data_IF_072581863843
#
_entry.id   IF_072581863843
#
_cell.length_a   1.000
_cell.length_b   1.000
_cell.length_c   1.000
_cell.angle_alpha   90.00
_cell.angle_beta   90.00
_cell.angle_gamma   90.00
#
_symmetry.space_group_name_H-M   'P 1'
#
loop_
_entity.id
_entity.type
_entity.pdbx_description
1 polymer ?
#
# COMPACT_ATOMS: atom_id res chain seq x y z
N UNK A 1 -30.21 7.43 -21.24
CA UNK A 1 -30.76 6.38 -20.31
C UNK A 1 -29.59 6.02 -19.76
N UNK A 2 -29.09 6.69 -18.62
CA UNK A 2 -29.69 7.42 -17.44
C UNK A 2 -29.26 8.65 -17.41
N UNK A 3 -30.81 9.21 -16.71
CA UNK A 3 -30.78 11.12 -16.55
C UNK A 3 -29.47 11.35 -15.41
N UNK A 4 -28.89 12.19 -15.73
CA UNK A 4 -28.71 12.84 -14.18
C UNK A 4 -29.51 14.25 -13.61
N UNK A 5 -29.78 13.65 -12.47
CA UNK A 5 -30.73 14.51 -11.59
C UNK A 5 -30.34 15.73 -11.32
N UNK A 6 -30.46 16.96 -11.54
CA UNK A 6 -29.64 17.82 -10.10
C UNK A 6 -29.97 17.87 -8.96
N UNK A 7 -29.02 18.25 -8.40
CA UNK A 7 -29.12 18.36 -6.80
C UNK A 7 -29.93 19.69 -6.73
N UNK A 8 -31.42 19.36 -6.07
CA UNK A 8 -31.90 20.85 -5.57
C UNK A 8 -31.34 21.02 -4.07
N UNK A 9 -30.84 22.75 -4.14
CA UNK A 9 -30.92 23.10 -2.92
C UNK A 9 -32.03 23.19 -2.16
N UNK A 10 -31.53 22.35 -0.73
CA UNK A 10 -32.39 22.65 0.26
C UNK A 10 -32.80 23.80 1.19
N UNK A 11 -33.45 24.70 0.85
CA UNK A 11 -34.11 25.95 1.28
C UNK A 11 -33.81 25.81 3.39
N UNK A 12 -32.38 26.63 3.34
CA UNK A 12 -32.55 26.83 5.12
C UNK A 12 -33.62 27.25 5.85
N UNK A 13 -34.89 26.73 5.74
CA UNK A 13 -35.78 27.67 6.54
C UNK A 13 -35.09 27.66 8.22
N UNK A 14 -35.14 29.04 8.10
CA UNK A 14 -34.96 29.64 9.73
C UNK A 14 -36.13 29.42 10.32
N UNK A 15 -36.29 28.46 11.10
CA UNK A 15 -36.85 28.02 12.35
C UNK A 15 -36.94 28.66 13.39
N UNK A 16 -37.12 30.04 13.61
CA UNK A 16 -36.56 30.77 15.09
C UNK A 16 -37.39 29.82 16.15
N UNK A 17 -37.31 29.68 16.90
CA UNK A 17 -38.19 29.02 18.25
C UNK A 17 -37.41 30.11 19.48
N UNK A 18 -38.75 29.81 19.70
CA UNK A 18 -38.51 31.02 20.91
C UNK A 18 -37.53 30.75 22.35
N UNK A 19 -36.33 31.48 22.51
CA UNK A 19 -35.60 31.44 23.83
C UNK A 19 -36.37 31.22 24.91
N UNK A 20 -36.95 30.51 25.36
CA UNK A 20 -38.01 30.42 26.75
C UNK A 20 -36.70 30.87 28.01
N UNK A 21 -36.85 32.43 28.54
CA UNK A 21 -36.36 32.06 29.48
C UNK A 21 -36.86 32.08 30.45
N UNK A 22 -35.81 30.96 31.78
CA UNK A 22 -36.75 30.59 33.04
C UNK A 22 -36.80 29.48 33.21
N UNK A 23 -36.18 28.50 33.25
CA UNK A 23 -36.79 27.17 34.36
C UNK A 23 -35.06 27.42 35.06
N UNK A 24 -35.05 27.27 36.22
CA UNK A 24 -34.32 27.03 37.38
C UNK A 24 -32.70 26.11 36.82
N UNK A 25 -31.77 26.26 36.80
CA UNK A 25 -30.56 25.56 36.72
C UNK A 25 -29.92 25.31 38.70
N UNK A 26 -31.07 24.14 39.00
CA UNK A 26 -30.93 24.06 40.28
C UNK A 26 -30.83 22.63 40.20
N UNK A 27 -30.28 22.00 39.16
CA UNK A 27 -29.90 20.58 38.98
C UNK A 27 -28.72 20.06 39.36
N UNK A 28 -28.70 19.68 40.99
CA UNK A 28 -27.52 19.50 41.33
C UNK A 28 -26.77 18.19 41.18
N UNK A 29 -26.92 18.27 39.84
CA UNK A 29 -25.60 16.75 38.90
C UNK A 29 -24.59 17.37 40.16
N UNK A 30 -24.46 16.03 40.83
CA UNK A 30 -23.15 15.75 41.33
C UNK A 30 -22.36 15.61 40.39
N UNK A 31 -21.22 16.46 40.36
CA UNK A 31 -20.32 16.45 39.64
C UNK A 31 -19.19 15.93 40.25
N UNK A 32 -19.03 14.88 39.97
CA UNK A 32 -18.39 14.51 40.65
C UNK A 32 -16.95 14.58 39.45
N UNK A 33 -15.99 15.61 39.58
CA UNK A 33 -14.81 15.65 38.48
C UNK A 33 -14.67 14.32 37.94
N UNK A 34 -14.99 14.34 36.35
CA UNK A 34 -14.18 13.14 35.39
C UNK A 34 -12.96 13.21 35.81
N UNK A 35 -12.40 12.87 37.07
CA UNK A 35 -10.77 12.61 36.75
C UNK A 35 -10.88 11.11 36.68
N UNK A 36 -11.10 10.98 35.37
CA UNK A 36 -11.00 9.74 34.91
C UNK A 36 -9.67 9.20 34.53
N UNK A 37 -8.90 8.95 36.01
CA UNK A 37 -7.93 7.85 35.46
C UNK A 37 -7.45 7.04 34.82
N UNK A 38 -6.31 6.63 33.74
CA UNK A 38 -6.14 5.61 33.37
C UNK A 38 -6.47 4.68 33.93
N UNK A 39 -7.40 3.15 33.40
CA UNK A 39 -7.44 2.39 34.03
C UNK A 39 -6.04 0.79 33.13
N UNK A 40 -6.35 1.17 32.24
CA UNK A 40 -5.11 0.44 31.55
C UNK A 40 -4.09 0.81 31.76
N UNK A 41 -2.92 -0.19 30.88
CA UNK A 41 -1.78 -0.16 30.86
C UNK A 41 -1.76 1.07 29.37
N UNK A 42 -0.99 1.95 29.57
CA UNK A 42 -0.63 2.92 28.44
C UNK A 42 0.86 4.01 28.65
N UNK A 43 2.16 3.21 28.03
CA UNK A 43 3.37 3.79 28.67
C UNK A 43 3.21 5.14 27.65
N UNK A 44 4.07 6.30 28.11
CA UNK A 44 4.13 7.24 27.67
C UNK A 44 4.89 7.43 25.67
N UNK A 45 4.16 8.35 25.37
CA UNK A 45 5.03 8.07 24.22
C UNK A 45 6.83 8.57 23.70
N UNK A 46 6.95 9.56 24.44
CA UNK A 46 8.22 10.04 24.65
C UNK A 46 9.39 8.98 25.70
N UNK A 47 9.36 8.72 26.99
CA UNK A 47 9.94 8.39 27.68
C UNK A 47 9.68 6.91 28.39
N UNK A 48 8.33 5.91 27.55
CA UNK A 48 7.74 4.82 28.02
C UNK A 48 7.11 4.95 29.03
N UNK A 49 7.14 5.79 30.24
CA UNK A 49 6.88 5.16 31.51
C UNK A 49 5.19 5.08 31.61
N UNK A 50 4.44 4.16 32.47
CA UNK A 50 3.48 3.88 32.65
C UNK A 50 2.26 4.62 33.09
N UNK A 51 1.65 5.02 32.30
CA UNK A 51 0.69 6.05 32.55
C UNK A 51 -0.62 5.87 33.16
N UNK A 52 -1.04 4.51 33.57
CA UNK A 52 -1.90 3.45 34.74
C UNK A 52 -1.96 4.46 36.36
N UNK A 53 -3.50 4.68 36.23
CA UNK A 53 -3.57 5.60 37.10
C UNK A 53 -3.84 7.07 37.40
N UNK A 54 -3.19 7.40 35.98
CA UNK A 54 -2.36 9.09 35.71
C UNK A 54 -4.03 9.59 35.19
N UNK A 55 -4.47 11.04 35.87
CA UNK A 55 -5.80 12.01 34.80
C UNK A 55 -5.00 12.16 33.80
N UNK A 56 -6.24 11.62 32.72
CA UNK A 56 -6.12 11.84 31.31
C UNK A 56 -5.79 13.78 31.03
N UNK A 57 -6.00 14.64 32.30
CA UNK A 57 -5.59 15.66 32.39
C UNK A 57 -4.53 16.34 32.94
N UNK A 58 -3.65 15.28 32.93
CA UNK A 58 -1.80 15.95 33.57
C UNK A 58 -1.21 14.99 33.08
N UNK A 59 0.32 15.42 33.20
CA UNK A 59 0.97 15.18 32.32
C UNK A 59 1.85 13.94 32.83
N UNK A 60 2.39 13.03 31.94
CA UNK A 60 3.75 12.35 32.71
C UNK A 60 4.53 12.67 33.75
N UNK A 61 4.36 12.05 34.67
CA UNK A 61 5.55 12.89 35.80
C UNK A 61 7.17 12.92 35.40
N UNK A 62 7.30 11.59 34.78
CA UNK A 62 8.75 11.56 34.16
C UNK A 62 9.01 12.80 33.58
N UNK A 63 8.52 13.34 32.17
CA UNK A 63 9.06 13.80 31.38
C UNK A 63 7.93 15.05 31.03
N UNK A 64 6.85 15.25 31.91
CA UNK A 64 6.31 16.75 31.52
C UNK A 64 5.12 16.16 29.75
N UNK A 65 5.22 15.31 29.57
CA UNK A 65 4.70 15.14 28.21
C UNK A 65 2.91 14.70 28.62
N UNK A 66 2.08 15.65 27.84
CA UNK A 66 0.73 15.37 28.10
C UNK A 66 0.27 14.07 27.83
N UNK A 67 -0.06 13.24 29.11
CA UNK A 67 -1.19 12.57 28.81
C UNK A 67 -2.03 12.20 27.67
N UNK A 68 -2.81 13.41 26.96
CA UNK A 68 -3.73 13.42 25.79
C UNK A 68 -3.08 13.24 24.44
N UNK A 69 -1.68 13.59 24.51
CA UNK A 69 -0.77 13.59 23.37
C UNK A 69 -0.58 12.08 23.17
N UNK A 70 -0.18 11.23 24.76
CA UNK A 70 0.26 9.68 24.59
C UNK A 70 -1.51 9.51 24.00
N UNK A 71 -2.37 9.69 24.14
CA UNK A 71 -3.61 9.04 24.30
C UNK A 71 -4.13 9.15 22.67
N UNK A 72 -3.40 10.28 21.95
CA UNK A 72 -3.80 10.62 20.54
C UNK A 72 -2.50 9.92 19.67
N UNK A 73 -1.77 10.12 20.55
CA UNK A 73 -0.44 8.81 19.43
C UNK A 73 -0.64 7.35 19.63
N UNK A 74 -1.10 7.13 21.09
CA UNK A 74 -1.21 5.28 20.60
C UNK A 74 -2.50 4.94 20.85
N UNK A 75 -3.61 5.41 20.92
CA UNK A 75 -5.02 5.05 20.90
C UNK A 75 -5.27 5.17 19.92
N UNK A 76 -6.10 4.34 18.96
CA UNK A 76 -7.18 4.45 17.32
C UNK A 76 -8.34 4.90 18.31
N UNK A 77 -9.02 5.91 17.99
CA UNK A 77 -10.48 6.45 18.32
C UNK A 77 -11.31 5.19 17.51
N UNK A 78 -11.10 5.15 16.34
CA UNK A 78 -11.41 3.84 15.38
C UNK A 78 -11.45 2.70 15.11
N UNK A 79 -10.70 2.31 16.58
CA UNK A 79 -10.28 0.77 16.72
C UNK A 79 -11.49 -0.51 15.99
N UNK A 80 -12.92 0.40 16.98
CA UNK A 80 -14.03 0.02 16.92
C UNK A 80 -14.40 -0.77 15.85
N UNK A 81 -14.20 0.10 14.80
CA UNK A 81 -14.72 -0.02 13.18
C UNK A 81 -14.10 -0.68 12.21
N UNK A 82 -12.72 -1.02 12.99
CA UNK A 82 -11.72 -1.84 12.08
C UNK A 82 -11.99 -3.27 12.37
N UNK A 83 -13.51 -3.94 10.96
CA UNK A 83 -13.46 -5.38 11.36
C UNK A 83 -12.29 -6.22 11.55
N UNK A 84 -12.39 -7.34 12.70
CA UNK A 84 -11.11 -8.45 13.06
C UNK A 84 -10.57 -9.01 11.86
N UNK A 85 -8.80 -9.29 11.44
CA UNK A 85 -8.60 -10.08 10.64
C UNK A 85 -8.09 -11.35 11.45
N UNK A 86 -8.99 -12.37 10.92
CA UNK A 86 -9.07 -13.73 11.38
C UNK A 86 -7.64 -14.40 11.23
N UNK A 87 -6.91 -14.11 10.50
CA UNK A 87 -5.07 -14.57 10.30
C UNK A 87 -4.39 -13.52 10.36
N UNK A 88 -3.79 -12.89 11.55
CA UNK A 88 -3.35 -12.04 11.71
C UNK A 88 -1.61 -12.28 11.00
N UNK A 89 -1.15 -13.28 11.41
CA UNK A 89 0.31 -14.28 10.86
C UNK A 89 0.33 -14.00 9.35
N UNK A 90 -0.44 -14.55 9.02
CA UNK A 90 -0.66 -15.22 7.42
C UNK A 90 -0.64 -13.68 6.85
N UNK A 91 -1.90 -12.67 6.98
CA UNK A 91 -1.53 -11.27 6.23
C UNK A 91 -0.32 -10.49 6.20
N UNK A 92 0.05 -10.47 7.30
CA UNK A 92 1.52 -10.16 8.05
C UNK A 92 2.45 -10.84 7.05
N UNK A 93 2.57 -11.98 6.88
CA UNK A 93 3.70 -13.18 6.17
C UNK A 93 3.36 -12.87 4.63
N UNK A 94 2.19 -12.91 4.24
CA UNK A 94 2.11 -12.69 2.61
C UNK A 94 2.41 -10.96 2.15
N UNK A 95 2.01 -10.22 3.56
CA UNK A 95 2.37 -8.54 2.34
C UNK A 95 3.74 -7.75 2.52
N UNK A 96 4.49 -8.92 3.51
CA UNK A 96 6.07 -8.88 3.31
C UNK A 96 6.98 -9.60 1.99
N UNK A 97 6.45 -11.12 1.96
CA UNK A 97 6.61 -12.11 0.61
C UNK A 97 5.93 -11.05 -0.11
N UNK A 98 4.76 -10.44 -0.57
CA UNK A 98 4.27 -9.89 -1.51
C UNK A 98 5.44 -8.52 -2.28
N UNK A 99 5.86 -7.52 -1.27
CA UNK A 99 6.63 -6.80 -1.71
C UNK A 99 8.25 -6.77 -1.46
N UNK A 100 8.66 -8.14 -0.88
CA UNK A 100 9.93 -8.32 -1.08
C UNK A 100 9.81 -9.17 -2.63
N UNK A 101 9.28 -9.85 -3.13
CA UNK A 101 9.15 -10.88 -4.23
C UNK A 101 9.05 -9.98 -5.52
N UNK A 102 8.44 -9.00 -5.07
CA UNK A 102 8.27 -7.54 -6.44
C UNK A 102 9.63 -7.21 -5.94
N UNK A 103 10.28 -6.43 -5.32
CA UNK A 103 11.58 -5.95 -4.82
C UNK A 103 12.77 -6.75 -6.09
N UNK A 104 12.55 -8.02 -5.05
CA UNK A 104 13.81 -8.84 -5.93
C UNK A 104 13.63 -9.54 -7.22
N UNK A 105 12.40 -8.93 -7.79
CA UNK A 105 12.31 -9.67 -9.10
C UNK A 105 12.70 -8.00 -9.76
N UNK A 106 12.17 -7.26 -9.35
CA UNK A 106 12.86 -6.05 -9.99
C UNK A 106 14.49 -5.41 -9.90
N UNK A 107 15.36 -6.05 -9.11
CA UNK A 107 16.33 -6.00 -8.68
C UNK A 107 17.47 -7.11 -9.59
N UNK A 108 16.39 -8.29 -9.75
CA UNK A 108 17.41 -9.46 -10.66
C UNK A 108 16.84 -8.66 -11.96
N UNK A 109 16.01 -8.33 -12.33
CA UNK A 109 15.32 -8.06 -13.52
C UNK A 109 17.10 -6.92 -13.94
N UNK A 110 17.36 -6.39 -13.76
CA UNK A 110 18.29 -4.96 -13.72
C UNK A 110 20.04 -5.78 -13.68
N UNK A 111 20.12 -6.98 -13.71
CA UNK A 111 21.03 -7.77 -13.94
C UNK A 111 22.03 -8.41 -14.25
N UNK A 112 21.37 -8.36 -15.67
CA UNK A 112 21.75 -8.74 -17.16
C UNK A 112 22.55 -7.54 -17.37
N UNK A 113 21.47 -6.55 -16.99
CA UNK A 113 22.35 -4.79 -17.74
C UNK A 113 23.70 -4.51 -17.14
N UNK A 114 23.70 -4.82 -15.65
CA UNK A 114 25.02 -4.09 -15.05
C UNK A 114 26.16 -5.47 -14.88
N UNK A 115 25.84 -6.41 -15.00
CA UNK A 115 26.82 -7.40 -15.35
C UNK A 115 27.03 -8.96 -16.02
N UNK A 116 26.41 -8.48 -17.17
CA UNK A 116 26.00 -9.61 -18.19
C UNK A 116 25.81 -11.19 -17.71
N UNK A 117 25.68 -10.94 -16.41
CA UNK A 117 25.07 -12.24 -16.15
C UNK A 117 23.75 -12.68 -16.61
N UNK A 118 24.04 -13.45 -17.68
CA UNK A 118 22.93 -14.12 -17.79
C UNK A 118 23.02 -15.86 -17.66
N UNK A 119 22.45 -16.60 -16.56
CA UNK A 119 22.55 -17.50 -16.54
C UNK A 119 21.49 -18.23 -16.41
N UNK A 120 20.95 -19.98 -16.30
CA UNK A 120 19.77 -20.39 -16.13
C UNK A 120 19.45 -20.10 -14.55
N UNK A 121 20.40 -20.15 -13.60
CA UNK A 121 19.96 -20.26 -12.74
C UNK A 121 19.36 -18.79 -12.01
N UNK A 122 19.99 -17.65 -12.32
CA UNK A 122 19.26 -15.91 -12.71
C UNK A 122 17.88 -16.07 -12.96
N UNK A 123 17.48 -16.86 -14.39
CA UNK A 123 15.96 -16.93 -14.85
C UNK A 123 14.80 -17.45 -13.63
N UNK A 124 15.47 -18.32 -13.31
CA UNK A 124 14.80 -19.12 -11.89
C UNK A 124 14.77 -18.60 -10.43
N UNK A 125 15.60 -17.81 -10.39
CA UNK A 125 15.55 -16.68 -9.43
C UNK A 125 14.67 -15.71 -9.07
N UNK A 126 14.61 -15.38 -11.05
CA UNK A 126 13.50 -13.71 -11.13
C UNK A 126 12.15 -14.62 -11.16
N UNK A 127 12.05 -16.03 -12.23
CA UNK A 127 10.68 -16.54 -11.89
C UNK A 127 10.17 -16.79 -10.16
N UNK A 128 11.23 -17.30 -9.36
CA UNK A 128 10.62 -17.73 -8.44
C UNK A 128 10.89 -16.04 -7.18
N UNK A 129 11.02 -15.63 -7.59
CA UNK A 129 10.73 -14.59 -6.93
C UNK A 129 9.71 -13.53 -7.09
N UNK A 130 9.10 -13.40 -8.00
CA UNK A 130 8.17 -13.29 -9.17
C UNK A 130 7.19 -14.16 -8.22
N UNK A 131 6.67 -15.41 -8.33
CA UNK A 131 6.14 -16.47 -7.90
C UNK A 131 6.09 -15.60 -6.48
N UNK A 132 7.18 -15.93 -5.48
CA UNK A 132 7.21 -15.78 -4.57
C UNK A 132 6.10 -14.20 -4.01
N UNK A 133 6.07 -13.43 -5.24
CA UNK A 133 5.13 -12.10 -4.98
C UNK A 133 3.82 -12.63 -4.88
N UNK A 134 2.91 -13.25 -6.06
CA UNK A 134 2.19 -13.66 -6.49
C UNK A 134 1.59 -14.11 -5.27
N UNK A 135 2.36 -15.45 -4.68
CA UNK A 135 2.11 -16.19 -3.50
C UNK A 135 1.70 -15.50 -1.94
N UNK A 136 2.55 -14.53 -2.45
CA UNK A 136 2.04 -13.05 -1.03
C UNK A 136 0.64 -12.19 -1.35
N UNK A 137 0.52 -12.12 -2.81
CA UNK A 137 -0.82 -11.34 -2.71
C UNK A 137 -2.02 -11.98 -2.78
N UNK A 138 -1.66 -13.40 -2.53
CA UNK A 138 -2.92 -14.39 -1.98
C UNK A 138 -3.63 -13.31 -0.98
N UNK A 139 -3.00 -12.77 0.49
CA UNK A 139 -3.39 -12.53 1.49
C UNK A 139 -4.29 -10.98 1.28
N UNK A 140 -4.31 -10.50 0.06
CA UNK A 140 -5.50 -9.72 -0.89
C UNK A 140 -6.86 -9.95 -1.10
N UNK A 141 -6.78 -11.71 -1.20
CA UNK A 141 -7.69 -11.90 -1.72
C UNK A 141 -9.05 -11.59 -0.48
N UNK A 142 -8.82 -11.51 0.35
CA UNK A 142 -10.11 -11.47 1.66
C UNK A 142 -9.71 -10.84 2.77
N UNK A 143 -9.08 -9.55 2.94
CA UNK A 143 -8.44 -9.41 4.35
C UNK A 143 -9.29 -9.42 5.46
N UNK A 144 -10.40 -9.17 5.43
CA UNK A 144 -11.27 -9.76 6.49
C UNK A 144 -12.69 -9.85 6.26
N UNK A 145 -13.51 -10.21 6.99
CA UNK A 145 -14.94 -10.93 6.45
C UNK A 145 -15.95 -9.54 6.00
N UNK A 146 -15.52 -8.20 6.05
CA UNK A 146 -16.49 -7.36 5.33
C UNK A 146 -15.93 -6.56 4.51
N UNK A 147 -15.11 -7.29 3.49
CA UNK A 147 -14.77 -7.46 2.24
C UNK A 147 -15.79 -7.68 1.16
N UNK A 148 -16.03 -6.53 0.43
CA UNK A 148 -17.21 -6.62 -0.63
C UNK A 148 -17.19 -7.82 -2.09
N UNK A 149 -17.72 -8.56 -2.34
CA UNK A 149 -17.44 -9.30 -3.23
C UNK A 149 -16.80 -9.05 -4.65
N UNK A 150 -17.34 -7.74 -5.12
CA UNK A 150 -16.25 -7.14 -6.05
C UNK A 150 -14.86 -7.20 -5.73
N UNK A 151 -14.58 -6.67 -5.03
CA UNK A 151 -13.24 -5.89 -4.54
C UNK A 151 -12.43 -7.64 -4.63
N UNK A 152 -12.93 -8.89 -3.79
CA UNK A 152 -12.55 -9.82 -3.75
C UNK A 152 -12.24 -10.62 -5.14
N UNK A 153 -13.48 -10.59 -6.10
CA UNK A 153 -12.63 -10.99 -7.51
C UNK A 153 -11.90 -9.79 -8.52
N UNK A 154 -12.19 -8.96 -8.15
CA UNK A 154 -10.96 -7.74 -8.93
C UNK A 154 -9.18 -8.26 -8.39
N UNK A 155 -9.48 -8.91 -6.97
CA UNK A 155 -8.51 -9.05 -6.27
C UNK A 155 -8.14 -10.37 -6.94
N UNK A 156 -8.61 -11.33 -7.17
CA UNK A 156 -8.64 -12.64 -7.60
C UNK A 156 -7.51 -12.49 -9.03
N UNK A 157 -8.49 -11.59 -9.77
CA UNK A 157 -7.71 -11.32 -11.19
C UNK A 157 -6.71 -10.74 -10.99
N UNK A 158 -6.50 -9.64 -10.02
CA UNK A 158 -4.80 -9.22 -10.36
C UNK A 158 -4.08 -10.47 -9.62
N UNK A 159 -4.37 -11.05 -8.80
CA UNK A 159 -3.55 -12.31 -8.22
C UNK A 159 -3.01 -13.56 -9.82
N UNK A 160 -4.20 -14.02 -10.23
CA UNK A 160 -4.59 -14.79 -11.74
C UNK A 160 -3.24 -13.89 -12.76
N UNK A 161 -3.28 -12.46 -12.85
CA UNK A 161 -2.22 -12.24 -14.03
C UNK A 161 -0.94 -12.59 -13.68
N UNK A 162 -0.05 -12.91 -12.38
CA UNK A 162 1.07 -12.92 -12.13
C UNK A 162 1.50 -14.75 -12.71
N UNK A 163 0.21 -15.71 -13.38
CA UNK A 163 0.47 -16.47 -14.24
C UNK A 163 1.37 -16.13 -15.59
N UNK A 164 0.54 -15.36 -16.08
CA UNK A 164 1.38 -14.42 -17.47
C UNK A 164 2.35 -13.75 -17.79
N UNK A 165 2.53 -13.03 -15.95
CA UNK A 165 3.88 -12.10 -15.62
C UNK A 165 4.61 -13.09 -15.83
N UNK A 166 4.94 -14.41 -15.00
CA UNK A 166 5.84 -14.96 -14.91
C UNK A 166 6.28 -15.81 -16.58
N UNK A 167 5.34 -16.24 -17.35
CA UNK A 167 5.50 -16.65 -18.49
C UNK A 167 6.05 -15.58 -19.72
N UNK A 168 5.80 -14.33 -18.96
CA UNK A 168 6.54 -13.56 -20.04
C UNK A 168 8.06 -13.36 -19.40
N UNK A 169 8.03 -13.02 -18.04
CA UNK A 169 9.49 -13.35 -17.74
C UNK A 169 10.42 -13.58 -18.14
N UNK A 170 9.99 -15.40 -17.74
CA UNK A 170 10.50 -16.64 -19.03
C UNK A 170 10.89 -16.35 -19.96
N UNK A 171 9.94 -15.80 -21.27
CA UNK A 171 10.56 -15.53 -22.11
C UNK A 171 11.49 -14.48 -22.41
N UNK A 172 11.03 -13.34 -21.66
CA UNK A 172 11.79 -12.07 -21.93
C UNK A 172 13.18 -12.35 -21.02
N UNK A 173 13.42 -13.43 -20.29
CA UNK A 173 14.53 -13.87 -19.88
C UNK A 173 15.33 -15.33 -20.69
N UNK A 174 15.01 -15.63 -21.91
CA UNK A 174 15.38 -16.89 -22.56
C UNK A 174 16.71 -16.35 -23.18
N UNK A 175 17.47 -17.67 -23.56
CA UNK A 175 18.53 -17.65 -24.03
C UNK A 175 18.63 -16.70 -25.55
N UNK A 176 17.39 -16.75 -26.23
CA UNK A 176 16.92 -15.95 -27.64
C UNK A 176 17.77 -14.74 -27.37
N UNK A 177 17.99 -13.81 -26.32
CA UNK A 177 18.39 -11.98 -25.80
C UNK A 177 19.59 -12.34 -25.85
N UNK A 178 20.69 -11.51 -26.64
CA UNK A 178 21.83 -10.98 -26.32
C UNK A 178 21.72 -9.87 -25.53
N UNK A 179 22.12 -9.89 -24.36
CA UNK A 179 22.38 -8.69 -23.30
C UNK A 179 23.63 -8.32 -23.77
N UNK A 180 23.93 -6.63 -23.86
CA UNK A 180 24.98 -5.82 -23.96
C UNK A 180 24.84 -5.01 -22.93
N UNK A 181 26.01 -4.85 -22.21
CA UNK A 181 26.05 -3.89 -21.45
C UNK A 181 25.55 -2.57 -21.65
N UNK A 182 24.78 -1.56 -21.27
CA UNK A 182 24.88 -0.96 -21.09
C UNK A 182 23.66 -0.77 -22.83
N UNK A 183 23.79 -1.29 -23.74
CA UNK A 183 22.78 -1.27 -24.72
C UNK A 183 21.46 -1.96 -24.35
N UNK A 184 20.34 -1.05 -25.14
CA UNK A 184 18.60 -0.74 -24.58
C UNK A 184 18.23 -1.00 -26.22
N UNK A 185 17.25 -1.60 -26.21
CA UNK A 185 16.51 -2.67 -25.73
C UNK A 185 17.83 -4.02 -26.16
N UNK A 186 17.57 -5.28 -25.72
CA UNK A 186 18.52 -6.31 -26.48
C UNK A 186 17.91 -6.69 -27.26
N UNK A 187 19.00 -7.48 -28.37
CA UNK A 187 18.66 -7.86 -29.92
C UNK A 187 17.98 -8.95 -29.74
N UNK A 188 16.93 -9.57 -30.38
CA UNK A 188 16.62 -11.00 -30.98
C UNK A 188 17.74 -12.14 -31.48
N UNK A 189 18.17 -12.88 -31.31
CA UNK A 189 18.90 -13.59 -31.92
C UNK A 189 17.99 -14.21 -33.46
N UNK A 190 16.89 -14.45 -32.90
CA UNK A 190 16.07 -15.25 -34.17
C UNK A 190 14.98 -13.83 -34.79
N UNK A 191 15.35 -13.98 -36.00
CA UNK A 191 14.11 -13.10 -36.71
C UNK A 191 12.95 -13.78 -36.69
N UNK A 192 12.21 -14.36 -36.75
CA UNK A 192 10.98 -14.84 -36.78
C UNK A 192 10.36 -14.81 -34.69
N UNK A 193 11.22 -14.01 -34.09
CA UNK A 193 10.61 -14.00 -32.56
C UNK A 193 9.86 -12.58 -32.43
N UNK A 194 9.05 -12.65 -31.68
CA UNK A 194 8.14 -11.50 -31.98
C UNK A 194 8.93 -10.37 -31.17
N UNK A 195 8.17 -8.95 -31.57
CA UNK A 195 9.45 -8.10 -30.97
C UNK A 195 9.70 -7.75 -29.79
N UNK A 196 10.80 -7.92 -28.92
CA UNK A 196 11.21 -7.75 -27.98
C UNK A 196 10.09 -6.81 -26.99
N UNK A 197 10.03 -5.40 -27.57
CA UNK A 197 9.88 -4.55 -27.18
C UNK A 197 7.85 -4.50 -27.31
N UNK A 198 7.17 -5.41 -27.65
CA UNK A 198 5.90 -5.84 -27.82
C UNK A 198 5.68 -7.06 -26.34
N UNK A 199 6.54 -7.43 -26.10
CA UNK A 199 6.48 -8.77 -24.85
C UNK A 199 6.94 -7.45 -23.92
N UNK A 200 7.63 -6.72 -23.86
CA UNK A 200 7.47 -5.41 -22.59
C UNK A 200 6.62 -4.79 -22.37
N UNK A 201 5.86 -4.33 -23.69
CA UNK A 201 4.87 -3.73 -23.45
C UNK A 201 3.55 -4.30 -22.99
N UNK A 202 3.48 -5.70 -23.51
CA UNK A 202 2.22 -6.65 -22.34
C UNK A 202 2.99 -6.77 -21.18
N UNK A 203 4.12 -7.09 -20.54
CA UNK A 203 4.44 -7.21 -19.18
C UNK A 203 4.37 -5.88 -18.35
N UNK A 204 4.65 -4.35 -18.89
CA UNK A 204 4.03 -3.53 -18.12
C UNK A 204 2.35 -2.71 -18.36
N UNK A 205 2.08 -3.26 -19.00
CA UNK A 205 0.14 -3.72 -18.85
C UNK A 205 -0.03 -4.20 -18.35
N UNK A 206 0.64 -5.95 -18.28
CA UNK A 206 -0.04 -6.92 -17.18
C UNK A 206 0.39 -6.18 -16.15
N UNK A 207 1.84 -5.58 -15.60
CA UNK A 207 1.97 -5.11 -13.98
C UNK A 207 1.11 -4.13 -13.97
N UNK A 208 0.42 -2.99 -14.50
CA UNK A 208 -0.15 -2.19 -14.14
C UNK A 208 -1.69 -2.19 -14.18
N UNK A 209 -2.32 -3.60 -14.43
CA UNK A 209 -3.57 -3.67 -14.39
C UNK A 209 -3.42 -5.01 -12.92
N UNK A 210 -2.39 -5.52 -12.74
CA UNK A 210 -2.31 -6.62 -11.35
C UNK A 210 -1.98 -5.27 -10.34
N UNK A 211 -1.67 -3.99 -10.14
CA UNK A 211 -1.85 -3.12 -9.19
C UNK A 211 -3.12 -2.20 -9.07
N UNK A 212 -3.54 -2.63 -9.66
CA UNK A 212 -5.02 -1.37 -10.24
C UNK A 212 -6.22 -2.64 -9.30
N UNK A 213 -6.36 -4.21 -10.30
CA UNK A 213 -6.67 -4.48 -9.43
C UNK A 213 -6.57 -5.05 -7.77
N UNK A 214 -5.79 -5.04 -7.36
CA UNK A 214 -4.66 -5.39 -6.06
C UNK A 214 -5.63 -4.18 -5.37
N UNK A 215 -5.33 -2.72 -5.63
CA UNK A 215 -5.61 -1.64 -5.05
C UNK A 215 -6.32 -1.26 -4.19
N UNK A 216 -7.81 -1.82 -4.08
CA UNK A 216 -8.92 -2.03 -3.40
C UNK A 216 -8.72 -2.66 -2.10
N UNK A 217 -7.78 -3.60 -2.24
CA UNK A 217 -8.04 -4.46 -1.06
C UNK A 217 -6.66 -3.79 -0.12
N UNK A 218 -5.73 -3.49 -0.76
CA UNK A 218 -4.76 -2.90 -0.33
C UNK A 218 -4.65 -1.68 0.45
N UNK A 219 -5.92 -1.11 0.51
CA UNK A 219 -6.32 0.36 0.83
C UNK A 219 -6.63 -0.21 2.09
N UNK A 220 -7.63 -1.25 2.01
CA UNK A 220 -8.04 -1.77 3.49
C UNK A 220 -7.90 -2.35 4.50
N UNK A 221 -6.19 -2.74 3.99
CA UNK A 221 -5.33 -3.22 5.14
C UNK A 221 -4.71 -1.75 5.36
N UNK A 222 -3.93 -0.98 4.55
CA UNK A 222 -3.83 0.32 5.17
C UNK A 222 -4.07 1.19 5.61
N UNK A 223 -5.40 1.17 5.75
CA UNK A 223 -6.39 1.99 6.45
C UNK A 223 -6.41 1.61 8.45
N UNK A 224 -5.64 0.30 8.32
CA UNK A 224 -5.78 0.31 9.90
C UNK A 224 -4.46 0.66 10.66
N UNK A 225 -2.95 0.26 9.92
CA UNK A 225 -2.00 1.84 10.15
C UNK A 225 -2.12 2.77 10.47
N UNK A 226 -2.11 2.79 11.86
CA UNK A 226 -2.51 4.56 12.41
C UNK A 226 -1.30 5.51 11.44
N UNK A 227 -0.07 4.87 11.65
CA UNK A 227 0.97 5.92 10.85
C UNK A 227 0.25 6.54 9.68
N UNK A 228 -0.44 5.97 8.73
CA UNK A 228 -1.15 6.39 7.41
C UNK A 228 -2.07 7.74 7.82
N UNK A 229 -2.98 8.15 9.34
CA UNK A 229 -3.38 9.04 9.06
C UNK A 229 -3.20 10.10 9.57
N UNK A 230 -1.76 9.92 9.94
CA UNK A 230 -0.89 11.62 10.16
C UNK A 230 -0.13 11.71 8.67
N UNK A 231 -0.35 11.42 7.62
CA UNK A 231 -0.67 12.47 6.70
C UNK A 231 0.65 11.72 5.64
N UNK A 232 -0.50 11.77 4.39
CA UNK A 232 -0.05 11.61 2.98
C UNK A 232 0.69 11.07 2.37
N UNK A 233 1.15 9.51 2.63
CA UNK A 233 2.02 9.17 2.12
C UNK A 233 1.85 7.89 1.16
N UNK A 234 0.65 7.06 1.72
CA UNK A 234 0.66 6.14 0.93
C UNK A 234 -1.19 5.81 -0.71
N UNK A 235 -1.64 6.94 -0.41
CA UNK A 235 -2.71 6.94 -1.54
C UNK A 235 -2.08 7.14 -3.31
N UNK A 236 -0.70 7.39 -3.12
CA UNK A 236 0.35 7.48 -4.23
C UNK A 236 0.84 6.52 -5.01
N UNK A 237 1.36 6.21 -4.02
CA UNK A 237 2.64 4.64 -4.26
C UNK A 237 2.09 3.64 -5.65
N UNK A 238 0.69 3.31 -4.90
CA UNK A 238 0.51 2.68 -6.13
C UNK A 238 0.11 3.06 -7.37
N UNK A 239 -0.49 4.02 -7.58
CA UNK A 239 -0.97 4.77 -8.83
C UNK A 239 0.72 5.21 -9.57
N UNK A 240 1.63 5.59 -9.13
CA UNK A 240 2.70 5.89 -9.23
C UNK A 240 3.34 5.00 -9.70
N UNK A 241 3.27 3.55 -9.02
CA UNK A 241 3.96 2.62 -9.69
C UNK A 241 3.13 1.87 -11.04
N UNK A 242 1.58 2.43 -11.27
CA UNK A 242 1.05 2.18 -12.18
C UNK A 242 1.68 3.17 -13.34
N UNK A 243 2.02 4.50 -13.16
CA UNK A 243 2.05 5.42 -14.00
C UNK A 243 3.64 5.29 -14.47
N UNK A 244 4.66 4.36 -13.46
CA UNK A 244 5.52 3.98 -13.45
C UNK A 244 5.93 3.09 -14.74
N UNK A 245 5.20 1.96 -14.91
CA UNK A 245 4.71 1.29 -15.92
C UNK A 245 4.23 1.62 -16.78
N UNK A 246 3.35 2.29 -16.79
CA UNK A 246 2.81 2.88 -18.66
C UNK A 246 3.95 3.65 -19.19
N UNK A 247 4.52 4.56 -18.01
CA UNK A 247 5.99 5.39 -18.74
C UNK A 247 6.67 4.25 -19.60
N UNK A 248 7.22 3.28 -18.98
CA UNK A 248 7.82 2.36 -19.73
C UNK A 248 7.39 1.42 -20.76
N UNK A 249 6.29 1.63 -20.40
CA UNK A 249 5.45 0.67 -21.77
C UNK A 249 5.05 1.23 -23.38
N UNK A 250 5.28 3.09 -22.74
CA UNK A 250 5.07 4.24 -23.92
C UNK A 250 6.21 3.80 -24.48
N UNK A 251 6.84 4.04 -24.21
CA UNK A 251 8.88 4.08 -23.97
C UNK A 251 9.21 2.72 -24.88
N UNK A 252 8.61 1.77 -24.90
CA UNK A 252 8.60 0.33 -25.81
C UNK A 252 8.23 0.64 -26.98
N UNK A 253 6.57 1.23 -26.88
CA UNK A 253 5.44 1.28 -27.73
C UNK A 253 6.18 2.32 -28.99
N UNK A 254 6.97 3.30 -28.65
CA UNK A 254 7.81 4.31 -28.94
C UNK A 254 9.05 3.65 -30.41
N UNK A 255 9.15 2.44 -29.31
CA UNK A 255 10.35 2.09 -30.19
C UNK A 255 10.13 0.86 -30.93
N UNK A 256 8.54 0.31 -31.14
CA UNK A 256 8.20 -0.46 -31.81
C UNK A 256 7.54 0.17 -32.92
N UNK A 257 7.05 1.19 -32.80
CA UNK A 257 6.27 2.29 -34.23
C UNK A 257 7.35 2.86 -34.88
N UNK A 258 8.65 3.98 -34.17
CA UNK A 258 9.59 4.55 -34.85
C UNK A 258 11.23 3.84 -35.34
N UNK A 259 11.14 2.29 -34.87
CA UNK A 259 12.38 1.85 -34.49
C UNK A 259 13.31 1.66 -35.85
N UNK A 260 12.07 1.71 -37.05
CA UNK A 260 13.00 1.40 -38.53
C UNK A 260 12.78 2.74 -39.51
N UNK A 261 12.52 4.15 -38.52
CA UNK A 261 12.92 5.10 -39.70
C UNK A 261 14.19 5.59 -39.13
N UNK A 262 14.80 5.87 -40.41
CA UNK A 262 16.28 6.34 -40.42
C UNK A 262 15.84 7.93 -40.45
N UNK A 263 17.67 8.14 -40.36
CA UNK A 263 18.23 9.78 -39.53
C UNK A 263 17.77 10.03 -38.33
N UNK A 264 18.17 11.49 -38.36
CA UNK A 264 18.06 11.85 -37.63
C UNK A 264 16.88 12.39 -36.13
N UNK A 265 15.73 12.46 -36.79
CA UNK A 265 14.32 12.20 -36.02
C UNK A 265 14.56 10.53 -35.70
N UNK A 266 14.19 9.32 -36.09
CA UNK A 266 14.63 8.36 -35.53
C UNK A 266 15.84 8.00 -34.62
N UNK A 267 17.04 8.58 -34.59
CA UNK A 267 17.84 8.26 -33.31
C UNK A 267 17.52 9.16 -32.29
N UNK A 268 16.57 10.38 -32.55
CA UNK A 268 15.98 11.35 -31.61
C UNK A 268 14.56 10.13 -30.58
N UNK A 269 14.32 9.91 -31.60
CA UNK A 269 13.18 8.70 -30.88
C UNK A 269 13.79 7.46 -30.29
N UNK A 270 14.51 6.98 -30.95
CA UNK A 270 14.91 5.59 -29.90
C UNK A 270 15.95 6.48 -28.84
N UNK A 271 16.55 7.61 -28.78
CA UNK A 271 17.05 7.86 -27.37
C UNK A 271 15.98 8.27 -26.64
N UNK A 272 14.65 9.04 -26.89
CA UNK A 272 13.69 9.19 -25.83
C UNK A 272 12.60 8.16 -25.47
N UNK A 273 12.68 7.06 -26.68
CA UNK A 273 12.28 6.23 -25.66
C UNK A 273 12.69 5.42 -24.89
N UNK A 274 14.34 5.45 -24.79
CA UNK A 274 15.44 5.01 -23.88
C UNK A 274 15.07 4.91 -22.88
N UNK A 275 15.37 6.53 -22.69
CA UNK A 275 15.45 7.23 -21.38
C UNK A 275 14.17 7.12 -20.36
N UNK A 276 12.82 7.42 -21.33
CA UNK A 276 11.46 6.40 -20.98
C UNK A 276 11.54 5.49 -19.90
N UNK A 277 11.79 4.41 -21.10
CA UNK A 277 12.06 3.14 -20.15
C UNK A 277 12.85 3.32 -19.15
N UNK A 278 13.47 3.69 -19.08
CA UNK A 278 15.53 3.74 -17.59
C UNK A 278 14.24 4.29 -16.98
N UNK A 279 13.78 5.59 -16.91
CA UNK A 279 13.35 5.60 -15.92
C UNK A 279 11.59 5.79 -15.26
N UNK A 280 10.89 4.88 -16.28
CA UNK A 280 9.81 4.29 -15.69
C UNK A 280 10.45 2.67 -15.19
N UNK A 281 11.21 2.24 -15.43
CA UNK A 281 11.85 0.89 -15.06
C UNK A 281 12.35 1.03 -13.04
N UNK A 282 13.14 2.42 -13.37
CA UNK A 282 13.77 3.03 -11.54
C UNK A 282 12.67 3.34 -11.06
N UNK A 283 11.48 4.17 -11.44
CA UNK A 283 10.61 4.60 -10.58
C UNK A 283 9.57 3.15 -10.15
N UNK A 284 9.59 2.24 -11.05
CA UNK A 284 8.96 1.28 -10.88
C UNK A 284 9.98 0.12 -9.71
N UNK A 285 11.07 0.35 -9.56
CA UNK A 285 11.84 -0.62 -8.71
C UNK A 285 11.22 0.33 -7.16
N UNK A 286 11.79 1.64 -7.17
CA UNK A 286 11.33 2.31 -6.23
C UNK A 286 9.92 2.39 -5.60
N UNK A 287 8.88 2.27 -6.37
CA UNK A 287 7.87 1.75 -5.91
C UNK A 287 7.83 0.45 -5.20
N UNK A 288 8.49 -0.63 -5.54
CA UNK A 288 8.28 -1.79 -5.00
C UNK A 288 9.03 -1.87 -3.41
N UNK A 289 10.35 -0.72 -3.35
CA UNK A 289 10.83 -0.48 -2.43
C UNK A 289 9.63 -0.07 -1.00
N UNK A 290 9.15 0.83 -1.76
CA UNK A 290 8.50 1.52 -0.99
C UNK A 290 7.12 0.77 -0.74
N UNK A 291 6.61 -0.21 -1.21
CA UNK A 291 5.54 -1.30 -1.00
C UNK A 291 6.26 -2.54 -0.21
N UNK A 292 7.50 -2.69 0.04
CA UNK A 292 7.89 -3.71 0.79
C UNK A 292 8.20 -2.73 2.28
N UNK A 293 8.16 -1.44 2.40
CA UNK A 293 8.77 -1.10 3.30
C UNK A 293 7.17 -0.75 4.33
N UNK A 294 6.07 0.00 3.45
CA UNK A 294 4.33 0.00 4.04
C UNK A 294 3.99 -1.62 4.03
N UNK A 295 4.70 -2.32 3.07
CA UNK A 295 4.06 -3.81 3.54
C UNK A 295 4.96 -4.18 5.18
N UNK A 296 5.99 -4.22 5.06
CA UNK A 296 6.05 -4.00 6.40
C UNK A 296 5.65 -3.53 7.92
N UNK A 297 5.65 -2.15 7.89
CA UNK A 297 4.65 -1.06 8.42
C UNK A 297 3.25 -1.99 8.60
N UNK A 298 2.67 -2.22 7.88
CA UNK A 298 1.51 -2.75 8.30
C UNK A 298 0.94 -4.06 8.73
N UNK A 299 2.22 -4.78 8.56
CA UNK A 299 2.47 -6.34 9.25
C UNK A 299 2.83 -6.50 10.46
N UNK A 300 3.64 -5.69 11.00
CA UNK A 300 3.75 -4.67 12.36
C UNK A 300 2.33 -4.13 12.59
N UNK A 301 1.71 -3.94 12.46
CA UNK A 301 0.59 -2.94 12.94
C UNK A 301 -0.35 -4.19 13.43
N UNK A 302 -0.55 -4.93 12.21
CA UNK A 302 -1.24 -6.12 12.14
C UNK A 302 -1.00 -7.02 13.33
N UNK A 303 0.40 -7.37 13.78
CA UNK A 303 1.02 -8.00 14.93
C UNK A 303 0.56 -7.84 16.19
N UNK A 304 0.83 -6.21 16.25
CA UNK A 304 0.43 -5.61 17.45
C UNK A 304 -0.36 -4.60 17.51
N UNK A 305 -1.67 -5.07 17.95
CA UNK A 305 -2.88 -4.38 17.71
C UNK A 305 -2.82 -2.95 19.08
N UNK A 306 -3.34 -2.22 18.91
CA UNK A 306 -3.44 -0.75 19.15
C UNK A 306 -4.11 -1.02 20.33
N UNK A 307 -4.28 -0.89 21.93
CA UNK A 307 -5.30 -0.94 22.91
C UNK A 307 -5.77 -0.01 22.53
N UNK A 308 -7.36 -0.85 22.51
CA UNK A 308 -8.59 0.56 22.45
C UNK A 308 -8.66 1.02 23.42
N UNK A 309 -9.28 2.73 23.44
CA UNK A 309 -10.15 3.32 24.17
C UNK A 309 -10.65 2.75 25.81
N UNK A 310 -11.35 2.44 25.10
CA UNK A 310 -11.86 1.24 26.11
C UNK A 310 -11.27 0.26 27.01
N UNK A 311 -10.25 -0.37 27.01
CA UNK A 311 -9.49 -0.86 27.64
C UNK A 311 -8.39 -0.48 28.41
N UNK A 312 -7.86 0.94 27.86
CA UNK A 312 -7.45 2.04 28.79
C UNK A 312 -8.30 2.65 29.98
N UNK A 313 -9.23 2.84 29.63
CA UNK A 313 -10.17 3.17 30.88
C UNK A 313 -10.85 2.17 31.63
N UNK A 314 -11.67 1.08 30.99
CA UNK A 314 -11.72 0.21 31.75
C UNK A 314 -11.27 -0.53 32.57
N UNK A 315 -10.13 -0.96 32.46
CA UNK A 315 -9.17 -1.71 33.19
C UNK A 315 -9.02 -1.46 34.66
N UNK A 316 -9.23 -0.14 35.32
CA UNK A 316 -9.52 0.46 36.53
C UNK A 316 -10.51 0.22 37.48
N UNK A 317 -11.47 -0.39 36.79
CA UNK A 317 -12.53 -0.26 37.71
C UNK A 317 -12.97 -1.51 38.06
N UNK A 318 -11.90 -2.80 38.00
CA UNK A 318 -12.72 -3.90 37.91
C UNK A 318 -12.07 -4.64 39.60
N UNK A 319 -11.03 -4.28 40.29
CA UNK A 319 -9.70 -4.64 41.18
C UNK A 319 -9.89 -4.03 42.68
N UNK A 320 -11.15 -3.39 43.04
CA UNK A 320 -11.34 -2.96 44.54
C UNK A 320 -12.12 -4.32 45.22
N UNK A 321 -11.32 -5.26 45.77
CA UNK A 321 -11.52 -6.24 46.70
C UNK A 321 -12.09 -5.57 47.90
N UNK A 322 -13.32 -5.59 48.43
CA UNK A 322 -14.19 -5.21 49.58
C UNK A 322 -13.69 -5.96 50.60
#
# INVERSE_FOLDING_TARGET
MDETDPVQPDDISSGGHPVSAGASLTDARTGQPLDRRLGGDLPCVVCKYNLKGVSIREACPECGTPVRATILAMVDPYARELMPIPRPRLVAIGLVAWGFGALLTALLGWLPYVMSAHSHPWRVALCTSAAISGLGALVLLRPNRGTRLSHCLMALAGVALYVPLIGLIWKLSGPDWVFEPFKFPPMSLDPDAPPRALLRVILDATIAMMLLLLRPNARVLVARSLALRMGRVDRQTMLAMVAAAAAAGIGDLVWLLLGDTRGAMGDAAMLFSRILVVIGSAFLTLGAAGVLIDGYRIARAILVPTPTLAQVIAAGTTNSPS
#
